data_IF_785205333625
#
_entry.id   IF_785205333625
#
_cell.length_a   1.000
_cell.length_b   1.000
_cell.length_c   1.000
_cell.angle_alpha   90.00
_cell.angle_beta   90.00
_cell.angle_gamma   90.00
#
_symmetry.space_group_name_H-M   'P 1'
#
loop_
_entity.id
_entity.type
_entity.pdbx_description
1 polymer ?
#
# COMPACT_ATOMS: atom_id res chain seq x y z
N UNK A 1 -2.66 -7.54 -0.79
CA UNK A 1 -2.60 -6.38 -0.01
C UNK A 1 -1.91 -6.91 0.87
N UNK A 2 -1.13 -5.36 1.92
CA UNK A 2 -0.54 -5.59 2.71
C UNK A 2 -0.58 -3.80 3.74
N UNK A 3 -1.00 -4.22 5.05
CA UNK A 3 -0.83 -2.95 5.76
C UNK A 3 0.82 -2.14 5.98
N UNK A 4 0.39 -1.07 6.19
CA UNK A 4 1.93 -0.53 6.85
C UNK A 4 1.42 0.39 7.72
N UNK A 5 2.12 0.59 8.78
CA UNK A 5 2.17 2.02 9.73
C UNK A 5 3.36 1.98 10.06
N UNK A 6 3.81 3.74 9.33
CA UNK A 6 4.74 4.53 10.02
C UNK A 6 4.21 4.70 12.02
N UNK A 7 5.36 3.57 12.66
CA UNK A 7 4.98 3.38 13.92
C UNK A 7 5.83 4.20 14.85
N UNK A 8 6.99 5.28 14.30
CA UNK A 8 6.98 6.74 14.99
C UNK A 8 6.20 7.37 15.73
N UNK A 9 4.86 7.66 14.37
CA UNK A 9 4.25 8.57 14.73
C UNK A 9 2.30 8.08 15.53
N UNK A 10 2.34 6.70 15.56
CA UNK A 10 1.37 6.06 15.81
C UNK A 10 1.15 5.93 16.79
N UNK A 11 0.06 6.34 17.81
CA UNK A 11 -0.35 5.75 19.08
C UNK A 11 -1.31 4.15 18.94
N UNK A 12 -0.75 4.06 20.06
CA UNK A 12 -0.75 2.46 20.37
C UNK A 12 -1.98 1.61 20.44
N UNK A 13 -2.92 3.18 20.60
CA UNK A 13 -4.12 2.19 20.15
C UNK A 13 -4.55 2.25 18.97
N UNK A 14 -4.26 2.90 17.80
CA UNK A 14 -4.15 2.95 16.56
C UNK A 14 -3.21 1.72 16.31
N UNK A 15 -2.23 0.84 16.34
CA UNK A 15 -1.57 -0.30 16.40
C UNK A 15 -2.17 -1.33 16.85
N UNK A 16 -3.38 -1.40 17.94
CA UNK A 16 -4.08 -1.99 18.80
C UNK A 16 -5.11 -2.77 17.54
N UNK A 17 -6.03 -1.83 17.14
CA UNK A 17 -6.51 -1.80 16.26
C UNK A 17 -6.54 -2.46 14.76
N UNK A 18 -5.37 -2.43 14.50
CA UNK A 18 -4.87 -2.60 13.19
C UNK A 18 -4.47 -4.27 13.24
N UNK A 19 -3.59 -4.26 14.65
CA UNK A 19 -3.27 -5.45 15.00
C UNK A 19 -3.79 -6.61 14.95
N UNK A 20 -5.30 -6.39 15.81
CA UNK A 20 -6.40 -7.47 15.81
C UNK A 20 -7.27 -7.75 14.17
N UNK A 21 -7.34 -6.35 13.94
CA UNK A 21 -7.88 -6.86 12.06
C UNK A 21 -7.06 -7.89 11.36
N UNK A 22 -5.34 -7.41 11.50
CA UNK A 22 -4.13 -8.16 10.55
C UNK A 22 -4.90 -9.34 11.23
N UNK A 23 -4.84 -9.95 12.62
CA UNK A 23 -5.10 -11.20 12.74
C UNK A 23 -6.10 -11.88 12.29
N UNK A 24 -7.32 -10.60 12.32
CA UNK A 24 -8.93 -11.83 11.93
C UNK A 24 -8.92 -12.07 10.71
N UNK A 25 -7.66 -11.49 9.96
CA UNK A 25 -8.60 -11.41 8.42
C UNK A 25 -6.79 -12.01 7.55
N UNK A 26 -6.08 -12.28 8.49
CA UNK A 26 -4.33 -13.12 8.00
C UNK A 26 -3.75 -11.73 6.83
N UNK A 27 -3.70 -10.45 7.32
CA UNK A 27 -3.23 -9.67 6.37
C UNK A 27 -1.78 -9.49 6.82
N UNK A 28 -0.96 -9.78 6.15
CA UNK A 28 0.64 -8.91 6.27
C UNK A 28 0.56 -7.56 7.23
N UNK A 29 1.23 -7.49 8.21
CA UNK A 29 1.17 -5.85 8.73
C UNK A 29 2.71 -5.50 9.13
N UNK A 30 2.78 -4.25 8.68
CA UNK A 30 4.48 -4.20 8.82
C UNK A 30 4.57 -2.89 9.55
N UNK A 31 5.29 -2.49 10.55
CA UNK A 31 5.71 -1.71 11.27
C UNK A 31 7.10 -1.15 10.98
N UNK A 32 6.79 -0.13 11.10
CA UNK A 32 8.00 0.28 10.11
C UNK A 32 8.21 1.76 11.16
N UNK A 33 9.78 1.53 11.61
CA UNK A 33 10.53 2.93 12.39
C UNK A 33 11.68 2.93 12.31
N UNK A 34 12.30 3.85 12.98
CA UNK A 34 13.70 4.58 12.84
C UNK A 34 14.28 3.94 14.04
N UNK A 35 13.39 3.56 15.45
CA UNK A 35 13.69 2.91 16.38
C UNK A 35 13.31 1.17 16.63
N UNK A 36 14.05 0.63 17.43
CA UNK A 36 13.42 -0.90 17.36
C UNK A 36 12.29 -0.98 18.12
N UNK A 37 11.05 -1.32 17.56
CA UNK A 37 9.93 -1.74 17.13
C UNK A 37 9.45 -3.12 17.32
N UNK A 38 8.92 -3.61 18.96
CA UNK A 38 8.52 -5.14 18.63
C UNK A 38 7.60 -5.36 18.55
N UNK A 39 7.47 -5.98 17.41
CA UNK A 39 5.76 -6.83 16.68
C UNK A 39 5.39 -7.80 18.12
N UNK A 40 4.29 -7.29 18.37
CA UNK A 40 3.63 -7.73 19.74
C UNK A 40 3.43 -9.47 19.42
N UNK A 41 4.01 -10.70 20.17
CA UNK A 41 4.01 -12.35 19.41
C UNK A 41 2.39 -12.88 19.52
N UNK A 42 1.33 -12.16 19.96
CA UNK A 42 0.30 -12.26 19.90
C UNK A 42 -0.38 -12.77 18.63
N UNK A 43 0.19 -12.04 17.66
CA UNK A 43 0.13 -11.08 16.38
C UNK A 43 1.03 -11.70 15.32
N UNK A 44 0.85 -12.91 14.95
CA UNK A 44 2.05 -13.80 13.88
C UNK A 44 1.66 -12.82 12.62
N UNK A 45 0.96 -12.25 12.24
CA UNK A 45 0.70 -11.47 10.97
C UNK A 45 1.81 -9.95 10.57
N UNK A 46 2.07 -9.59 12.45
CA UNK A 46 2.83 -8.50 12.50
C UNK A 46 4.05 -8.80 12.51
N UNK A 47 4.83 -8.07 11.53
CA UNK A 47 6.50 -7.96 11.71
C UNK A 47 6.97 -6.51 12.02
N UNK A 48 7.81 -6.40 12.13
CA UNK A 48 8.81 -4.78 12.56
C UNK A 48 9.84 -4.71 11.57
N UNK A 49 9.94 -3.84 11.05
CA UNK A 49 11.49 -3.39 10.20
C UNK A 49 11.78 -2.23 10.79
N UNK A 50 13.06 -2.28 11.13
CA UNK A 50 14.01 -0.79 12.14
C UNK A 50 14.91 -0.83 10.79
N UNK A 51 14.33 0.35 10.38
CA UNK A 51 15.36 1.23 9.62
C UNK A 51 16.55 2.27 10.10
N UNK A 52 17.52 2.45 9.35
CA UNK A 52 19.04 3.12 10.19
C UNK A 52 18.68 4.54 10.79
N UNK A 53 18.60 5.00 11.81
CA UNK A 53 18.67 6.16 12.26
C UNK A 53 18.90 7.24 11.08
N UNK A 54 17.99 8.22 10.96
CA UNK A 54 18.15 9.62 10.06
C UNK A 54 16.69 10.05 10.09
N UNK A 55 16.75 11.12 9.37
CA UNK A 55 15.46 11.82 8.58
C UNK A 55 14.96 10.96 7.81
N UNK A 56 13.62 10.95 7.58
CA UNK A 56 12.67 10.20 6.80
C UNK A 56 12.77 8.79 6.00
N UNK A 57 13.53 8.27 7.10
CA UNK A 57 14.54 6.66 6.65
C UNK A 57 13.08 5.75 6.19
N UNK A 58 12.38 6.00 7.66
CA UNK A 58 10.94 5.19 7.78
C UNK A 58 9.76 5.44 6.35
N UNK A 59 10.02 6.71 6.58
CA UNK A 59 8.87 6.76 4.87
C UNK A 59 9.46 6.29 3.75
N UNK A 60 10.56 6.76 3.26
CA UNK A 60 11.53 6.34 2.34
C UNK A 60 11.43 5.28 2.19
N UNK A 61 10.95 3.92 3.10
CA UNK A 61 11.48 2.87 3.02
C UNK A 61 9.89 2.21 2.81
N UNK A 62 8.69 2.94 3.58
CA UNK A 62 7.17 2.30 3.18
C UNK A 62 7.25 2.73 1.55
N UNK A 63 7.54 4.39 1.21
CA UNK A 63 7.03 4.56 -0.16
C UNK A 63 8.13 3.39 -1.51
N UNK A 64 9.46 2.95 -0.99
CA UNK A 64 9.81 2.39 -2.16
C UNK A 64 9.37 1.02 -1.61
N UNK A 65 8.72 0.42 -0.68
CA UNK A 65 8.32 -1.03 -0.25
C UNK A 65 7.43 -1.88 -0.94
N UNK A 66 5.55 -0.38 -0.40
CA UNK A 66 4.75 -0.38 -0.08
C UNK A 66 4.27 -0.30 -2.48
N UNK A 67 2.86 -1.34 -2.30
CA UNK A 67 2.70 -1.43 -3.52
C UNK A 67 1.22 -1.19 -3.52
N UNK A 68 0.76 -0.85 -4.79
CA UNK A 68 -0.36 -0.42 -5.07
C UNK A 68 -1.60 -1.24 -4.58
N UNK A 69 -2.66 -0.92 -4.03
CA UNK A 69 -3.69 -1.31 -3.44
C UNK A 69 -3.54 -1.72 -2.15
N UNK A 70 -1.70 -1.41 -1.59
CA UNK A 70 -1.67 -1.25 0.04
C UNK A 70 -2.26 -0.43 0.63
N UNK A 71 -2.83 -0.61 1.73
CA UNK A 71 -2.94 0.47 3.06
C UNK A 71 -1.65 0.64 3.57
N UNK A 72 -1.74 2.32 3.97
CA UNK A 72 -0.87 2.65 4.67
C UNK A 72 -1.80 3.85 6.12
N UNK A 73 -0.90 3.94 7.36
CA UNK A 73 -1.05 4.45 8.36
C UNK A 73 0.04 5.64 8.91
N UNK A 74 -0.48 6.49 7.98
CA UNK A 74 1.14 7.79 8.71
C UNK A 74 0.27 9.05 8.53
N UNK A 75 1.02 9.88 9.72
CA UNK A 75 0.47 11.14 10.21
C UNK A 75 1.08 12.01 9.02
N UNK A 76 2.30 12.24 8.77
CA UNK A 76 3.16 12.80 7.91
C UNK A 76 2.66 13.02 6.24
N UNK A 77 2.34 14.12 6.15
CA UNK A 77 1.65 14.22 4.76
C UNK A 77 2.16 14.47 3.57
N UNK A 78 3.62 14.89 3.57
CA UNK A 78 4.90 14.39 2.81
C UNK A 78 4.63 12.36 2.23
N UNK A 79 4.86 12.04 3.25
CA UNK A 79 4.70 10.33 3.05
C UNK A 79 3.43 9.89 2.54
N UNK A 80 2.20 11.05 3.05
CA UNK A 80 0.64 10.36 2.63
C UNK A 80 0.68 10.98 1.37
N UNK A 81 1.13 11.48 0.65
CA UNK A 81 1.14 12.14 -0.67
C UNK A 81 1.79 10.90 -1.29
N UNK A 82 3.40 10.83 -1.28
CA UNK A 82 4.18 9.97 -2.23
C UNK A 82 3.00 8.46 -2.60
N UNK A 83 2.47 7.99 -1.25
CA UNK A 83 1.96 6.46 -1.07
C UNK A 83 0.49 7.19 -1.77
N UNK A 84 -0.46 8.01 -1.93
CA UNK A 84 -1.71 8.25 -2.74
C UNK A 84 -1.44 8.07 -4.09
N UNK A 85 -0.18 8.71 -4.10
CA UNK A 85 0.32 8.68 -5.91
C UNK A 85 0.57 7.44 -6.43
N UNK A 86 1.37 6.59 -5.30
CA UNK A 86 1.17 5.01 -5.21
C UNK A 86 0.36 4.46 -5.73
N UNK A 87 -1.16 4.80 -5.38
CA UNK A 87 -2.04 4.09 -5.33
C UNK A 87 -2.78 3.18 -3.98
N UNK A 88 -2.05 4.26 -3.27
CA UNK A 88 -2.30 3.03 -1.87
C UNK A 88 -3.34 3.87 -1.34
N UNK A 89 -4.12 3.33 -0.26
CA UNK A 89 -5.13 3.39 0.47
C UNK A 89 -4.39 4.02 1.85
N UNK A 90 -4.12 5.42 2.41
CA UNK A 90 -3.72 6.00 3.51
C UNK A 90 -4.81 6.47 4.37
N UNK A 91 -4.39 6.35 5.53
CA UNK A 91 -5.02 6.84 6.52
C UNK A 91 -3.89 7.20 8.00
N UNK A 92 -4.48 8.81 8.40
CA UNK A 92 -4.05 9.44 9.56
C UNK A 92 -4.21 8.57 10.51
N UNK A 93 -3.61 8.76 12.06
CA UNK A 93 -4.06 8.31 13.59
C UNK A 93 -5.20 8.79 13.78
N UNK A 94 -5.78 9.99 13.41
CA UNK A 94 -7.21 10.34 13.73
C UNK A 94 -8.85 9.94 12.67
N UNK A 95 -8.12 9.49 11.69
CA UNK A 95 -9.22 8.87 11.25
C UNK A 95 -9.75 9.52 9.70
N UNK A 96 -8.35 10.90 9.31
CA UNK A 96 -8.91 11.47 7.85
C UNK A 96 -8.28 10.36 6.73
N UNK A 97 -8.93 10.27 6.14
CA UNK A 97 -8.70 9.50 4.68
C UNK A 97 -7.61 10.68 4.19
N UNK A 98 -6.42 10.05 3.61
CA UNK A 98 -6.30 11.04 2.50
C UNK A 98 -6.12 10.12 0.92
N UNK A 99 -6.63 10.96 -0.19
CA UNK A 99 -6.93 10.81 -1.48
C UNK A 99 -6.05 11.50 -2.25
N UNK A 100 -6.13 11.51 -3.75
CA UNK A 100 -5.87 12.24 -4.84
C UNK A 100 -6.83 13.87 -4.66
N UNK A 101 -7.82 13.89 -4.13
CA UNK A 101 -8.54 14.80 -4.21
C UNK A 101 -8.22 15.90 -2.46
N UNK A 102 -7.81 15.31 -1.66
CA UNK A 102 -7.45 15.74 -0.62
C UNK A 102 -6.27 15.83 -0.21
N UNK A 103 -5.24 15.57 -0.69
CA UNK A 103 -3.70 15.24 -0.42
C UNK A 103 -2.89 16.55 -0.72
N UNK A 104 -3.38 17.41 -1.78
CA UNK A 104 -3.02 18.56 -2.05
C UNK A 104 -3.26 20.15 -1.72
N UNK A 105 -4.15 19.81 -1.12
CA UNK A 105 -4.66 20.95 -0.01
C UNK A 105 -4.08 20.58 1.40
N UNK A 106 -3.77 19.52 1.62
CA UNK A 106 -3.33 19.04 2.60
C UNK A 106 -2.05 19.66 3.43
N UNK A 107 -0.74 18.86 2.06
CA UNK A 107 0.28 19.64 1.58
C UNK A 107 0.45 20.43 1.78
N UNK A 108 -0.54 21.23 0.84
CA UNK A 108 -0.14 23.05 0.98
C UNK A 108 -0.46 24.09 2.21
N UNK A 109 -1.52 23.05 3.36
CA UNK A 109 -1.62 23.94 4.40
C UNK A 109 -0.57 23.82 4.79
N UNK A 110 -0.09 22.01 5.03
CA UNK A 110 1.38 21.78 5.97
C UNK A 110 2.09 22.90 5.91
N UNK A 111 2.57 22.82 4.53
CA UNK A 111 3.81 23.82 3.83
C UNK A 111 3.83 25.36 4.73
N UNK A 112 2.40 25.48 4.29
CA UNK A 112 2.07 27.30 5.31
C UNK A 112 2.33 27.09 6.34
N UNK A 113 1.96 26.38 7.65
CA UNK A 113 1.59 26.36 8.69
C UNK A 113 3.63 25.96 9.00
N UNK A 114 4.22 25.23 8.28
CA UNK A 114 5.62 25.18 8.59
C UNK A 114 6.15 26.49 7.86
N UNK A 115 6.12 27.08 7.21
CA UNK A 115 6.72 28.32 7.00
C UNK A 115 6.88 29.37 7.72
N UNK A 116 5.11 29.62 8.72
CA UNK A 116 4.63 30.63 9.76
C UNK A 116 5.53 29.82 11.07
N UNK A 117 5.97 28.62 11.11
CA UNK A 117 6.49 28.22 11.93
C UNK A 117 8.11 28.66 12.07
N UNK A 118 8.81 28.71 10.92
CA UNK A 118 9.74 28.99 10.47
C UNK A 118 10.48 30.74 10.44
N UNK A 119 9.19 31.71 10.32
CA UNK A 119 9.41 33.13 10.89
C UNK A 119 9.13 33.30 12.01
N UNK A 120 8.86 32.60 13.24
CA UNK A 120 9.03 32.51 14.19
C UNK A 120 7.42 33.11 14.99
N UNK A 121 6.06 32.27 13.83
CA UNK A 121 4.94 32.64 14.68
C UNK A 121 4.61 31.74 15.49
N UNK A 122 4.10 31.97 16.82
CA UNK A 122 3.47 30.33 17.41
C UNK A 122 2.27 30.32 16.93
N UNK A 123 2.39 28.94 16.11
CA UNK A 123 0.91 28.17 15.84
C UNK A 123 0.88 27.00 16.76
N UNK A 124 -0.54 26.81 16.91
CA UNK A 124 -1.31 26.13 17.80
C UNK A 124 -0.87 24.74 17.60
N UNK A 125 -0.47 23.84 18.78
CA UNK A 125 -0.32 22.65 19.24
C UNK A 125 -0.85 21.67 18.70
N UNK A 126 -0.91 20.55 18.24
CA UNK A 126 -2.28 19.39 17.58
C UNK A 126 -2.96 18.73 18.97
N UNK A 127 -4.29 18.82 19.38
CA UNK A 127 -4.87 18.43 20.36
C UNK A 127 -4.26 16.74 20.83
N UNK A 128 -4.26 16.52 21.96
CA UNK A 128 -3.83 15.12 22.49
C UNK A 128 -4.37 14.46 21.49
N UNK A 129 -4.14 13.20 21.18
CA UNK A 129 -4.87 12.15 20.78
C UNK A 129 -6.21 11.56 22.01
N UNK A 130 -7.33 11.35 20.91
CA UNK A 130 -8.87 11.19 22.04
C UNK A 130 -9.54 10.14 21.96
N UNK A 131 -10.51 9.72 22.59
CA UNK A 131 -10.79 8.43 22.57
C UNK A 131 -12.26 8.69 21.16
N UNK A 132 -12.55 10.20 20.76
CA UNK A 132 -13.47 10.37 19.38
C UNK A 132 -12.05 9.97 18.23
N UNK A 133 -11.07 10.69 18.31
CA UNK A 133 -9.77 10.21 17.01
C UNK A 133 -9.73 8.37 16.97
N UNK A 134 -10.40 7.91 17.68
CA UNK A 134 -9.93 6.32 18.14
C UNK A 134 -11.10 5.75 17.42
N UNK A 135 -12.28 6.30 17.59
CA UNK A 135 -13.72 5.64 16.98
C UNK A 135 -13.80 6.24 15.44
N UNK A 136 -13.52 7.51 15.41
CA UNK A 136 -13.09 7.77 14.08
C UNK A 136 -12.18 7.03 13.18
N UNK A 137 -11.03 7.06 13.62
CA UNK A 137 -10.13 6.08 13.23
C UNK A 137 -10.43 4.75 13.02
N UNK A 138 -11.02 3.64 13.89
CA UNK A 138 -11.73 2.44 13.80
C UNK A 138 -12.66 2.87 12.65
N UNK A 139 -13.35 3.39 12.41
CA UNK A 139 -14.28 3.49 11.10
C UNK A 139 -14.16 3.54 9.55
N UNK A 140 -12.92 4.62 9.73
CA UNK A 140 -12.84 4.81 8.67
C UNK A 140 -11.46 4.11 7.85
N UNK A 141 -11.04 3.82 9.09
CA UNK A 141 -9.88 2.20 8.73
C UNK A 141 -10.66 1.13 8.21
N UNK A 142 -12.04 0.68 8.60
CA UNK A 142 -12.94 -0.58 8.75
C UNK A 142 -12.85 -0.56 6.85
N UNK A 143 -13.35 0.38 6.84
CA UNK A 143 -14.17 1.04 5.26
C UNK A 143 -12.96 1.27 4.52
N UNK A 144 -11.44 1.67 4.42
CA UNK A 144 -10.76 1.66 3.59
C UNK A 144 -10.07 0.12 3.50
N UNK A 145 -10.09 -0.77 4.48
CA UNK A 145 -9.26 -1.77 4.81
C UNK A 145 -10.67 -2.95 3.82
N UNK A 146 -11.58 -2.65 4.08
CA UNK A 146 -12.54 -3.30 3.15
C UNK A 146 -12.71 -3.05 1.81
N UNK A 147 -12.15 -1.80 1.20
CA UNK A 147 -12.11 -1.43 -0.21
C UNK A 147 -11.27 -2.58 -0.87
N UNK A 148 -9.66 -1.82 0.11
CA UNK A 148 -8.54 -2.78 -0.30
C UNK A 148 -8.59 -4.08 -0.46
N UNK A 149 -9.55 -4.75 0.39
CA UNK A 149 -9.48 -6.52 0.27
C UNK A 149 -10.00 -6.53 -1.33
N UNK A 150 -11.10 -5.98 -1.14
CA UNK A 150 -12.21 -6.03 -2.53
C UNK A 150 -11.54 -5.90 -3.86
N UNK A 151 -10.76 -4.76 -3.74
CA UNK A 151 -9.85 -4.90 -4.71
C UNK A 151 -8.71 -5.21 -5.16
N UNK A 152 -8.12 -5.84 -3.96
CA UNK A 152 -6.55 -6.93 -4.36
C UNK A 152 -7.72 -8.40 -4.94
N UNK A 153 -8.84 -8.70 -4.56
CA UNK A 153 -9.90 -9.97 -4.79
C UNK A 153 -10.05 -9.61 -6.15
N UNK A 154 -10.35 -8.17 -6.96
CA UNK A 154 -10.55 -8.11 -8.04
C UNK A 154 -9.35 -8.37 -9.14
N UNK A 155 -8.21 -7.61 -8.62
CA UNK A 155 -6.93 -7.62 -9.59
C UNK A 155 -6.63 -8.90 -8.97
N UNK A 156 -6.21 -10.30 -8.51
CA UNK A 156 -5.78 -11.56 -8.44
C UNK A 156 -6.68 -12.33 -9.28
N UNK A 157 -8.01 -11.89 -9.32
CA UNK A 157 -9.42 -12.40 -10.94
C UNK A 157 -8.79 -12.38 -11.72
N UNK A 158 -8.43 -11.18 -12.15
CA UNK A 158 -8.04 -10.97 -13.37
C UNK A 158 -7.10 -11.00 -14.04
N UNK A 159 -5.90 -11.32 -13.02
CA UNK A 159 -4.62 -11.91 -13.44
C UNK A 159 -4.50 -13.45 -14.03
N UNK A 160 -5.44 -14.10 -13.31
CA UNK A 160 -5.67 -15.83 -13.12
C UNK A 160 -6.65 -16.01 -14.91
N UNK A 161 -6.95 -14.86 -15.01
CA UNK A 161 -7.53 -15.31 -16.66
C UNK A 161 -6.91 -15.20 -17.71
N UNK A 162 -5.78 -14.52 -17.66
CA UNK A 162 -4.81 -14.05 -18.81
C UNK A 162 -4.29 -14.92 -19.35
N UNK A 163 -4.04 -16.43 -18.80
CA UNK A 163 -3.49 -17.48 -19.18
C UNK A 163 -3.75 -18.35 -20.06
N UNK A 164 -4.67 -18.64 -20.46
CA UNK A 164 -4.95 -19.47 -21.68
C UNK A 164 -5.37 -18.77 -23.00
N UNK A 165 -4.11 -19.05 -23.67
CA UNK A 165 -3.99 -18.89 -24.48
C UNK A 165 -4.10 -20.60 -25.29
N UNK A 166 -5.04 -20.93 -26.31
CA UNK A 166 -5.22 -22.36 -27.03
C UNK A 166 -3.36 -22.54 -27.43
N UNK A 167 -3.14 -23.71 -27.41
CA UNK A 167 -1.80 -24.27 -28.15
C UNK A 167 -2.52 -25.02 -29.03
N UNK A 168 -2.12 -24.23 -30.15
CA UNK A 168 -2.49 -24.76 -31.74
C UNK A 168 -1.13 -25.27 -32.23
N UNK A 169 -0.67 -26.82 -31.54
CA UNK A 169 0.31 -27.50 -31.97
C UNK A 169 -0.27 -28.75 -33.07
N UNK A 170 0.64 -28.72 -33.98
CA UNK A 170 1.13 -29.38 -35.09
C UNK A 170 0.03 -29.86 -36.21
N UNK A 171 0.71 -29.76 -37.79
CA UNK A 171 0.29 -30.18 -38.99
C UNK A 171 1.72 -30.33 -39.29
N UNK A 172 3.07 -30.86 -38.71
CA UNK A 172 4.45 -31.42 -39.75
C UNK A 172 3.57 -32.92 -39.98
N UNK A 173 3.96 -32.91 -41.62
CA UNK A 173 4.11 -34.10 -42.52
C UNK A 173 3.60 -34.20 -43.55
N UNK A 174 3.97 -34.04 -44.58
CA UNK A 174 5.07 -35.19 -45.43
C UNK A 174 5.87 -34.62 -46.72
N UNK A 175 7.05 -35.26 -46.53
CA UNK A 175 8.14 -35.41 -47.78
C UNK A 175 8.50 -36.58 -47.78
N UNK A 176 8.02 -36.88 -49.68
CA UNK A 176 8.41 -38.02 -50.55
C UNK A 176 8.38 -37.54 -51.81
N UNK A 177 9.55 -37.37 -53.05
CA UNK A 177 9.72 -37.82 -54.18
C UNK A 177 9.39 -39.34 -54.79
N UNK A 178 10.34 -39.43 -56.18
CA UNK A 178 10.04 -38.25 -57.00
C UNK A 178 9.59 -39.63 -58.34
N UNK A 179 9.91 -38.46 -59.69
CA UNK A 179 10.34 -38.59 -61.08
C UNK A 179 9.49 -39.13 -61.69
N UNK A 180 9.18 -39.22 -63.34
CA UNK A 180 9.18 -39.53 -64.49
C UNK A 180 7.78 -39.96 -64.80
N UNK A 181 7.34 -39.92 -66.12
CA UNK A 181 8.24 -39.62 -67.43
C UNK A 181 6.64 -38.70 -68.32
N UNK A 182 6.97 -38.47 -69.40
CA UNK A 182 6.38 -38.47 -70.80
C UNK A 182 5.65 -37.32 -71.06
N UNK A 183 6.44 -36.32 -71.73
CA UNK A 183 5.37 -34.87 -73.18
C UNK A 183 6.28 -35.30 -74.18
N UNK A 184 5.75 -35.80 -75.20
CA UNK A 184 6.24 -35.96 -77.01
C UNK A 184 5.75 -35.04 -77.28
N UNK A 185 6.73 -34.56 -77.97
CA UNK A 185 6.57 -33.57 -79.47
C UNK A 185 5.55 -33.45 -80.24
N UNK A 186 4.91 -31.96 -80.40
CA UNK A 186 4.54 -31.72 -81.59
C UNK A 186 4.39 -30.21 -81.71
#
# INVERSE_FOLDING_TARGET
>A
MKIWIDADAAPTDVKEIVFKASKRLEIETILVANRPVVAPPAYAQVRSVTVPEGADQADRYIAMTADFGDLAITADVPLASDLVDGGLYVIDPRGVEYSQDTIASRLSMRNFMDDLRGEGMVVGRTSPYSATDKKAFAATFDRLLTRAIRADERRRRSQSHGTEQPADSDGTGDTAAPADTDRLSE
#
